data_IF_257207795323
#
_entry.id   IF_257207795323
#
_cell.length_a   1.000
_cell.length_b   1.000
_cell.length_c   1.000
_cell.angle_alpha   90.00
_cell.angle_beta   90.00
_cell.angle_gamma   90.00
#
_symmetry.space_group_name_H-M   'P 1'
#
loop_
_entity.id
_entity.type
_entity.pdbx_description
1 polymer ?
#
# COMPACT_ATOMS: atom_id res chain seq x y z
N UNK A 1 -12.58 12.82 36.06
CA UNK A 1 -11.78 12.99 35.11
C UNK A 1 -12.16 13.09 33.84
N UNK A 2 -12.56 13.86 32.56
CA UNK A 2 -13.70 14.10 32.02
C UNK A 2 -12.63 14.30 30.46
N UNK A 3 -12.88 12.85 30.04
CA UNK A 3 -12.57 13.12 29.07
C UNK A 3 -13.04 13.74 27.54
N UNK A 4 -12.27 15.00 26.98
CA UNK A 4 -12.55 15.82 26.50
C UNK A 4 -12.21 15.10 24.87
N UNK A 5 -13.36 14.19 24.27
CA UNK A 5 -13.45 14.21 22.91
C UNK A 5 -13.35 15.88 22.49
N UNK A 6 -12.46 15.99 21.58
CA UNK A 6 -11.80 17.34 20.89
C UNK A 6 -11.96 16.57 18.98
N UNK A 7 -13.74 16.79 19.01
CA UNK A 7 -13.82 16.88 17.69
C UNK A 7 -13.12 17.54 16.84
N UNK A 8 -12.38 16.72 15.81
CA UNK A 8 -12.04 18.25 14.55
C UNK A 8 -13.68 19.38 14.39
N UNK A 9 -12.90 20.66 14.23
CA UNK A 9 -13.84 21.26 13.99
C UNK A 9 -14.50 20.92 12.69
N UNK A 10 -16.03 21.15 12.43
CA UNK A 10 -16.61 20.66 11.31
C UNK A 10 -16.59 22.21 10.27
N UNK A 11 -15.13 22.34 9.68
CA UNK A 11 -14.88 23.64 8.52
C UNK A 11 -15.31 22.80 7.25
N UNK A 12 -16.28 23.52 7.25
CA UNK A 12 -17.26 23.33 5.91
C UNK A 12 -16.04 23.86 4.64
N UNK A 13 -15.68 22.74 3.43
CA UNK A 13 -15.18 23.46 2.49
C UNK A 13 -15.41 24.52 1.95
N UNK A 14 -14.62 25.78 1.73
CA UNK A 14 -14.89 26.98 1.23
C UNK A 14 -15.45 26.42 -0.12
N UNK A 15 -16.16 27.36 -0.88
CA UNK A 15 -16.37 26.93 -2.26
C UNK A 15 -15.26 27.07 -3.00
N UNK A 16 -14.29 27.33 -2.48
CA UNK A 16 -12.89 27.46 -4.04
C UNK A 16 -12.03 25.94 -3.46
N UNK A 17 -12.17 25.75 -2.51
CA UNK A 17 -11.45 24.26 -2.45
C UNK A 17 -11.90 23.21 -3.40
N UNK A 18 -10.69 22.36 -4.05
CA UNK A 18 -11.02 21.73 -5.00
C UNK A 18 -11.06 22.12 -6.30
N UNK A 19 -11.22 23.56 -6.32
CA UNK A 19 -10.75 24.44 -7.90
C UNK A 19 -9.27 23.72 -8.67
N UNK A 20 -8.62 23.22 -7.92
CA UNK A 20 -7.64 22.90 -8.05
C UNK A 20 -7.21 21.40 -8.49
N UNK A 21 -7.91 20.59 -8.05
CA UNK A 21 -8.57 19.03 -8.84
C UNK A 21 -9.46 19.26 -9.98
N UNK A 22 -10.29 20.50 -10.05
CA UNK A 22 -10.71 20.17 -11.20
C UNK A 22 -9.95 20.65 -12.61
N UNK A 23 -8.86 21.67 -12.10
CA UNK A 23 -7.85 22.24 -13.20
C UNK A 23 -6.91 20.82 -13.23
N UNK A 24 -6.42 20.16 -12.46
CA UNK A 24 -5.43 18.82 -12.89
C UNK A 24 -6.55 17.91 -13.63
N UNK A 25 -7.62 17.87 -13.63
CA UNK A 25 -8.46 17.52 -14.77
C UNK A 25 -8.58 17.81 -15.90
N UNK A 26 -8.39 19.09 -15.92
CA UNK A 26 -8.44 19.95 -17.32
C UNK A 26 -6.74 19.89 -18.27
N UNK A 27 -5.89 19.84 -17.31
CA UNK A 27 -4.63 19.63 -17.36
C UNK A 27 -4.04 18.21 -17.98
N UNK A 28 -4.82 16.83 -17.24
CA UNK A 28 -4.81 15.62 -17.65
C UNK A 28 -5.09 15.50 -19.00
N UNK A 29 -6.54 16.26 -19.52
CA UNK A 29 -7.19 16.22 -20.70
C UNK A 29 -6.49 16.53 -21.82
N UNK A 30 -5.44 18.03 -21.44
CA UNK A 30 -4.36 18.34 -22.29
C UNK A 30 -3.55 17.48 -22.93
N UNK A 31 -2.81 16.79 -21.72
CA UNK A 31 -1.70 16.12 -21.74
C UNK A 31 -2.19 15.14 -22.66
N UNK A 32 -2.76 13.89 -22.56
CA UNK A 32 -3.09 12.82 -22.89
C UNK A 32 -3.69 13.54 -24.82
N UNK A 33 -4.01 14.69 -25.44
CA UNK A 33 -4.46 15.01 -26.33
C UNK A 33 -3.06 15.43 -26.80
N UNK A 34 -2.43 15.75 -26.44
CA UNK A 34 -1.08 16.76 -27.01
C UNK A 34 0.65 16.42 -26.85
N UNK A 35 0.53 15.39 -25.64
CA UNK A 35 1.50 14.82 -25.57
C UNK A 35 1.59 13.59 -25.89
N UNK A 36 2.68 13.22 -26.85
CA UNK A 36 2.65 12.02 -27.62
C UNK A 36 2.92 11.08 -26.60
N UNK A 37 3.83 11.06 -25.09
CA UNK A 37 3.69 10.25 -24.22
C UNK A 37 2.70 9.88 -23.83
N UNK A 38 1.96 10.72 -23.00
CA UNK A 38 0.65 10.84 -22.48
C UNK A 38 0.05 9.97 -23.01
N UNK A 39 -0.41 10.29 -24.39
CA UNK A 39 -1.60 10.10 -26.08
C UNK A 39 -1.20 8.08 -25.97
N UNK A 40 -0.10 7.45 -25.07
CA UNK A 40 -0.30 6.05 -25.48
C UNK A 40 -0.20 5.47 -24.24
N UNK A 41 -0.79 5.97 -23.87
CA UNK A 41 -0.51 5.06 -22.10
C UNK A 41 -1.91 4.26 -22.09
N UNK A 42 -1.26 3.31 -21.19
CA UNK A 42 -2.85 2.57 -21.01
C UNK A 42 -2.81 1.88 -19.41
N UNK A 43 -3.65 1.37 -18.94
CA UNK A 43 -3.98 1.24 -17.65
C UNK A 43 -2.62 0.02 -17.75
N UNK A 44 -2.23 -0.79 -18.39
CA UNK A 44 -0.92 -1.96 -17.75
C UNK A 44 -0.07 -1.36 -17.61
N UNK A 45 0.64 -0.14 -18.94
CA UNK A 45 2.08 0.99 -19.36
C UNK A 45 1.88 1.73 -17.70
N UNK A 46 0.83 2.03 -17.27
CA UNK A 46 0.62 3.10 -15.96
C UNK A 46 0.64 2.51 -14.74
N UNK A 47 0.53 1.08 -14.42
CA UNK A 47 0.54 0.50 -13.77
C UNK A 47 1.99 0.01 -12.34
N UNK A 48 3.31 0.37 -13.64
CA UNK A 48 4.44 0.25 -12.91
C UNK A 48 4.68 1.75 -11.85
N UNK A 49 4.42 2.76 -12.28
CA UNK A 49 4.29 4.24 -12.02
C UNK A 49 3.36 4.28 -10.80
N UNK A 50 2.03 3.65 -11.08
CA UNK A 50 1.34 3.90 -9.94
C UNK A 50 1.84 3.17 -8.64
N UNK A 51 2.85 2.24 -8.54
CA UNK A 51 3.40 1.13 -7.60
C UNK A 51 4.24 2.10 -7.45
N UNK A 52 5.33 3.02 -7.96
CA UNK A 52 6.54 3.89 -7.78
C UNK A 52 6.13 4.55 -6.32
N UNK A 53 4.67 5.80 -7.67
CA UNK A 53 4.36 6.45 -6.44
C UNK A 53 3.58 6.46 -5.06
N UNK A 54 3.11 4.95 -5.67
CA UNK A 54 2.64 4.50 -4.35
C UNK A 54 3.83 4.64 -2.83
N UNK A 55 4.32 3.54 -3.51
CA UNK A 55 6.16 3.68 -2.68
C UNK A 55 6.63 5.11 -2.09
N UNK A 56 6.88 5.89 -2.81
CA UNK A 56 7.70 7.25 -2.79
C UNK A 56 6.87 7.68 -1.67
N UNK A 57 5.18 7.64 -2.00
CA UNK A 57 4.21 8.43 -0.73
C UNK A 57 4.27 7.61 0.43
N UNK A 58 4.97 6.36 0.54
CA UNK A 58 5.03 5.45 1.60
C UNK A 58 6.54 5.71 2.48
N UNK A 59 7.24 6.10 1.83
CA UNK A 59 8.48 6.66 1.99
C UNK A 59 8.53 7.96 2.58
N UNK A 60 7.97 9.02 1.95
CA UNK A 60 7.92 10.30 2.35
C UNK A 60 6.89 10.11 3.53
N UNK A 61 6.03 9.69 3.93
CA UNK A 61 4.70 9.45 5.60
C UNK A 61 5.50 9.29 6.34
N UNK A 62 6.54 7.93 5.82
CA UNK A 62 7.21 7.32 7.48
C UNK A 62 8.69 8.35 7.51
N UNK A 63 9.27 9.07 6.43
CA UNK A 63 9.83 9.94 6.79
C UNK A 63 9.61 11.28 7.65
N UNK A 64 8.35 11.63 7.20
CA UNK A 64 7.26 12.66 8.58
C UNK A 64 7.93 14.30 7.40
N UNK A 65 8.68 14.53 6.31
CA UNK A 65 8.82 15.63 5.97
C UNK A 65 7.61 16.05 4.74
N UNK A 66 6.51 16.57 5.62
CA UNK A 66 5.22 17.29 4.99
C UNK A 66 5.78 17.78 3.58
N UNK A 67 6.81 18.54 2.76
CA UNK A 67 7.02 18.83 1.55
C UNK A 67 6.47 18.03 0.83
N UNK A 68 7.90 16.90 0.99
CA UNK A 68 8.05 15.29 0.38
C UNK A 68 6.29 14.69 0.28
N UNK A 69 5.72 14.99 1.54
CA UNK A 69 4.49 14.31 1.59
C UNK A 69 3.28 14.81 0.57
N UNK A 70 3.32 15.88 0.31
CA UNK A 70 2.63 16.81 -0.34
C UNK A 70 2.61 16.49 -1.98
N UNK A 71 3.83 16.48 -2.19
CA UNK A 71 4.37 16.16 -3.46
C UNK A 71 3.95 14.91 -3.85
N UNK A 72 4.38 13.29 -3.44
CA UNK A 72 4.35 12.71 -3.46
C UNK A 72 2.87 12.07 -3.60
N UNK A 73 1.83 12.33 -2.67
CA UNK A 73 0.09 12.55 -2.65
C UNK A 73 -0.11 13.68 -3.80
N UNK A 74 0.55 14.03 -4.63
CA UNK A 74 0.12 14.81 -5.74
C UNK A 74 0.40 13.99 -6.96
N UNK A 75 1.62 13.03 -7.03
CA UNK A 75 1.60 11.91 -7.87
C UNK A 75 0.83 10.76 -7.84
N UNK A 76 0.58 10.47 -6.43
CA UNK A 76 -0.48 9.13 -6.36
C UNK A 76 -1.75 10.20 -6.83
N UNK A 77 -2.37 11.08 -6.48
CA UNK A 77 -3.55 11.34 -7.29
C UNK A 77 -3.47 11.96 -8.53
N UNK A 78 -2.22 12.19 -9.39
CA UNK A 78 -1.83 11.92 -10.94
C UNK A 78 -2.12 11.03 -11.42
N UNK A 79 -1.71 9.76 -10.83
CA UNK A 79 -2.55 8.59 -11.32
C UNK A 79 -3.35 7.83 -11.53
N UNK A 80 -4.60 8.55 -10.00
CA UNK A 80 -6.37 8.18 -9.61
C UNK A 80 -6.46 8.68 -11.50
N UNK A 81 -6.19 10.08 -11.43
CA UNK A 81 -6.80 11.29 -13.02
C UNK A 81 -6.29 10.44 -13.75
N UNK A 82 -5.27 10.02 -14.32
CA UNK A 82 -4.96 9.67 -15.42
C UNK A 82 -5.36 8.39 -15.88
N UNK A 83 -5.40 7.76 -14.72
CA UNK A 83 -6.27 6.08 -15.14
C UNK A 83 -7.94 6.60 -15.33
N UNK A 84 -8.48 7.40 -14.93
CA UNK A 84 -9.62 7.57 -15.14
C UNK A 84 -9.90 8.11 -16.28
N UNK A 85 -8.90 9.04 -17.17
CA UNK A 85 -8.99 9.85 -18.23
C UNK A 85 -8.84 8.33 -19.67
N UNK A 86 -7.82 7.38 -19.19
CA UNK A 86 -7.55 6.74 -19.93
C UNK A 86 -8.89 5.66 -20.42
N UNK A 87 -9.56 5.55 -18.77
CA UNK A 87 -10.80 4.95 -18.92
C UNK A 87 -11.95 5.35 -19.90
N UNK A 88 -11.81 7.14 -19.52
CA UNK A 88 -12.82 7.35 -20.68
C UNK A 88 -13.11 6.79 -22.41
N UNK A 89 -12.06 6.60 -22.91
CA UNK A 89 -11.47 6.52 -24.17
C UNK A 89 -12.43 4.77 -24.90
N UNK A 90 -12.75 4.20 -23.64
CA UNK A 90 -13.46 2.85 -24.02
C UNK A 90 -14.82 3.05 -24.56
N UNK A 91 -14.19 2.45 -26.05
CA UNK A 91 -15.37 2.38 -26.91
C UNK A 91 -16.84 1.35 -26.67
N UNK A 92 -16.36 0.62 -25.81
CA UNK A 92 -17.35 -1.19 -25.44
C UNK A 92 -18.32 -0.10 -24.24
N UNK A 93 -18.53 0.57 -24.00
CA UNK A 93 -19.48 1.22 -22.85
C UNK A 93 -19.14 0.93 -21.56
N UNK A 94 -18.30 0.14 -21.04
CA UNK A 94 -17.11 0.66 -19.87
C UNK A 94 -16.26 1.39 -19.61
N UNK A 95 -16.17 2.25 -20.30
CA UNK A 95 -15.77 3.54 -19.88
C UNK A 95 -16.54 4.53 -18.41
N UNK A 96 -15.60 4.81 -17.93
CA UNK A 96 -15.96 5.75 -16.89
C UNK A 96 -14.76 7.02 -16.60
N UNK A 97 -15.90 7.96 -15.86
CA UNK A 97 -15.07 9.31 -16.04
C UNK A 97 -13.87 9.86 -14.54
N UNK A 98 -13.75 10.69 -14.09
CA UNK A 98 -13.07 10.95 -12.67
C UNK A 98 -14.35 10.81 -11.84
N UNK A 99 -15.06 11.48 -12.16
CA UNK A 99 -16.30 11.98 -11.21
C UNK A 99 -16.63 10.75 -11.42
N UNK A 100 -17.04 9.71 -11.89
CA UNK A 100 -17.95 8.74 -11.18
C UNK A 100 -16.64 7.52 -10.30
N UNK A 101 -15.70 7.64 -10.73
CA UNK A 101 -14.52 7.14 -9.66
C UNK A 101 -14.73 8.11 -8.31
N UNK A 102 -15.51 9.37 -8.28
CA UNK A 102 -15.97 10.11 -7.05
C UNK A 102 -16.98 9.82 -6.61
N UNK A 103 -17.83 10.03 -7.50
CA UNK A 103 -19.00 8.93 -6.89
C UNK A 103 -19.31 7.81 -6.44
N UNK A 104 -18.30 6.94 -6.38
CA UNK A 104 -18.53 5.50 -6.50
C UNK A 104 -17.99 5.39 -4.80
N UNK A 105 -16.67 6.09 -4.46
CA UNK A 105 -16.11 6.33 -3.46
C UNK A 105 -16.97 7.18 -2.36
N UNK A 106 -17.81 8.11 -2.35
CA UNK A 106 -18.34 8.98 -1.80
C UNK A 106 -19.71 7.92 -1.45
N UNK A 107 -20.44 7.68 -2.50
CA UNK A 107 -21.32 6.52 -2.16
C UNK A 107 -21.13 5.39 -1.12
N UNK A 108 -19.95 4.75 -1.20
CA UNK A 108 -19.28 3.88 -0.56
C UNK A 108 -19.41 4.05 0.83
N UNK A 109 -17.87 5.51 0.78
CA UNK A 109 -18.28 5.90 2.49
C UNK A 109 -19.51 6.50 3.30
N UNK A 110 -20.74 7.23 2.22
CA UNK A 110 -21.97 7.45 2.94
C UNK A 110 -22.76 6.16 3.64
N UNK A 111 -22.94 5.26 2.75
CA UNK A 111 -23.68 4.36 2.98
C UNK A 111 -22.78 3.19 4.17
N UNK A 112 -21.13 3.13 4.47
CA UNK A 112 -20.37 2.53 5.39
C UNK A 112 -20.54 3.17 7.08
N UNK A 113 -20.99 4.90 6.43
CA UNK A 113 -20.80 5.48 7.69
C UNK A 113 -22.51 5.99 8.33
N UNK A 114 -23.32 4.97 8.78
CA UNK A 114 -24.77 5.72 9.33
C UNK A 114 -24.90 6.23 10.40
N UNK A 115 -23.71 6.27 11.26
CA UNK A 115 -23.50 6.82 12.18
C UNK A 115 -23.08 8.47 11.91
N UNK A 116 -22.33 8.71 10.62
CA UNK A 116 -22.17 10.31 10.51
C UNK A 116 -23.63 10.61 9.33
N UNK A 117 -24.23 10.00 8.16
CA UNK A 117 -24.33 10.60 7.46
C UNK A 117 -25.86 9.79 7.51
N UNK A 118 -26.77 9.23 8.96
CA UNK A 118 -27.81 8.67 8.96
C UNK A 118 -28.02 9.08 10.71
N UNK A 119 -28.84 8.13 10.60
CA UNK A 119 -29.74 8.02 12.50
C UNK A 119 -29.17 6.97 12.92
N UNK A 120 -27.95 6.26 12.80
CA UNK A 120 -27.26 5.17 13.89
C UNK A 120 -25.93 5.71 14.98
N UNK A 121 -26.67 5.39 15.77
CA UNK A 121 -25.73 5.85 17.39
C UNK A 121 -24.99 4.79 17.47
N UNK A 122 -23.47 4.80 17.81
CA UNK A 122 -22.74 3.88 17.96
C UNK A 122 -21.81 4.38 19.11
N UNK A 123 -21.25 3.63 19.90
CA UNK A 123 -20.58 3.93 21.23
C UNK A 123 -18.98 3.97 21.15
N UNK A 124 -18.26 3.52 19.85
CA UNK A 124 -17.08 3.69 19.56
C UNK A 124 -16.35 2.83 18.28
N UNK A 125 -15.45 2.87 17.70
CA UNK A 125 -14.70 2.13 17.37
C UNK A 125 -14.75 0.62 16.95
N UNK A 126 -15.05 -0.11 17.91
CA UNK A 126 -15.25 -1.14 17.61
C UNK A 126 -16.52 -1.61 16.95
N UNK A 127 -17.51 -0.79 17.64
CA UNK A 127 -18.84 -1.07 16.88
C UNK A 127 -18.57 -1.05 15.54
N UNK A 128 -18.62 0.17 15.18
CA UNK A 128 -18.10 1.33 13.81
C UNK A 128 -17.97 -0.08 13.02
N UNK A 129 -16.35 -0.84 13.71
CA UNK A 129 -15.63 -1.60 12.30
C UNK A 129 -16.96 -3.27 12.32
N UNK A 130 -17.79 -3.28 13.35
CA UNK A 130 -18.86 -4.33 13.51
C UNK A 130 -19.94 -3.79 12.18
N UNK A 131 -19.78 -2.97 12.21
CA UNK A 131 -21.57 -2.33 11.38
C UNK A 131 -20.81 -2.48 9.70
N UNK A 132 -19.95 -1.95 9.81
CA UNK A 132 -18.70 -2.37 8.26
C UNK A 132 -18.80 -3.35 8.03
N UNK A 133 -18.41 -4.52 8.41
CA UNK A 133 -18.42 -5.90 8.29
C UNK A 133 -20.22 -6.15 7.72
N UNK A 134 -21.08 -5.74 8.26
CA UNK A 134 -22.89 -6.23 8.46
C UNK A 134 -22.87 -5.41 7.09
N UNK A 135 -22.52 -4.20 7.12
CA UNK A 135 -22.53 -3.50 5.75
C UNK A 135 -21.89 -4.22 4.61
N UNK A 136 -20.77 -4.32 4.45
CA UNK A 136 -20.42 -5.42 3.65
C UNK A 136 -20.91 -6.72 3.02
N UNK A 137 -21.63 -7.43 4.45
CA UNK A 137 -22.26 -8.69 3.84
C UNK A 137 -23.41 -8.54 3.25
N UNK A 138 -24.18 -7.17 3.76
CA UNK A 138 -25.63 -6.88 2.99
C UNK A 138 -25.27 -6.55 1.45
N UNK A 139 -24.25 -5.16 0.99
CA UNK A 139 -23.73 -5.25 -0.54
C UNK A 139 -23.68 -6.64 -0.85
N UNK A 140 -23.12 -7.13 -0.38
CA UNK A 140 -22.56 -8.67 -1.24
C UNK A 140 -23.49 -9.61 -1.83
N UNK A 141 -25.07 -9.51 -0.88
CA UNK A 141 -26.54 -10.39 -1.06
C UNK A 141 -26.86 -9.89 -1.93
N UNK A 142 -26.82 -8.22 -1.47
CA UNK A 142 -27.84 -7.41 -2.77
C UNK A 142 -26.64 -7.57 -4.13
N UNK A 143 -25.71 -8.00 -4.62
CA UNK A 143 -24.90 -7.88 -5.97
C UNK A 143 -25.12 -9.27 -6.18
N UNK A 144 -26.00 -10.35 -5.52
CA UNK A 144 -26.05 -11.46 -6.16
C UNK A 144 -25.38 -12.19 -6.34
N UNK A 145 -24.39 -12.13 -5.14
CA UNK A 145 -23.15 -12.77 -4.96
C UNK A 145 -23.29 -13.62 -3.28
N UNK A 146 -24.83 -14.38 -3.04
CA UNK A 146 -25.20 -14.99 -2.53
C UNK A 146 -24.87 -16.58 -2.36
N UNK A 147 -23.31 -17.21 -2.09
CA UNK A 147 -22.98 -18.13 -1.71
C UNK A 147 -22.32 -18.10 -0.48
N UNK A 148 -21.90 -19.46 0.17
CA UNK A 148 -21.02 -19.39 1.30
C UNK A 148 -19.66 -18.30 0.13
N UNK A 149 -18.99 -17.15 0.49
CA UNK A 149 -18.50 -16.33 0.57
C UNK A 149 -17.60 -16.45 1.48
N UNK A 150 -16.14 -16.72 1.14
CA UNK A 150 -15.04 -16.91 2.18
C UNK A 150 -14.44 -15.48 2.97
N UNK A 151 -14.84 -15.49 4.05
CA UNK A 151 -13.70 -14.07 4.54
C UNK A 151 -12.45 -12.90 3.51
N UNK A 152 -12.00 -14.54 3.36
CA UNK A 152 -10.69 -14.04 2.58
C UNK A 152 -10.79 -13.49 1.07
N UNK A 153 -12.34 -13.71 0.64
CA UNK A 153 -12.74 -12.89 -1.14
C UNK A 153 -12.45 -11.72 -0.84
N UNK A 154 -11.96 -11.64 -2.43
CA UNK A 154 -11.18 -10.09 -3.08
C UNK A 154 -10.24 -9.56 -2.24
N UNK A 155 -9.49 -10.12 -1.64
CA UNK A 155 -8.09 -9.90 -0.75
C UNK A 155 -6.77 -9.93 -2.50
N UNK A 156 -6.58 -8.35 -2.69
CA UNK A 156 -5.04 -8.54 -4.06
C UNK A 156 -4.32 -9.59 -3.54
N UNK A 157 -4.51 -10.69 -4.53
CA UNK A 157 -3.17 -11.53 -4.17
C UNK A 157 -1.83 -11.11 -5.00
N UNK A 158 -1.38 -9.92 -5.26
CA UNK A 158 -0.63 -9.19 -6.46
C UNK A 158 0.43 -8.03 -4.69
N UNK A 159 -0.54 -8.03 -3.96
CA UNK A 159 0.05 -7.12 -3.14
C UNK A 159 1.80 -7.65 -2.32
N UNK A 160 2.48 -7.39 -1.80
CA UNK A 160 3.62 -7.38 -0.65
C UNK A 160 3.57 -9.03 -0.17
N UNK A 161 4.15 -9.86 0.15
CA UNK A 161 3.95 -11.00 0.55
C UNK A 161 3.78 -10.64 2.18
N UNK A 162 4.13 -9.59 3.16
CA UNK A 162 4.57 -9.67 4.33
C UNK A 162 2.27 -9.23 4.59
N UNK A 163 2.18 -8.30 3.62
CA UNK A 163 0.77 -7.42 3.96
C UNK A 163 -0.07 -7.78 3.31
N UNK A 164 0.38 -9.15 2.37
CA UNK A 164 -0.54 -10.27 2.18
C UNK A 164 -1.27 -11.30 3.44
N UNK A 165 -0.27 -11.36 3.77
CA UNK A 165 -0.12 -12.61 5.02
C UNK A 165 -0.72 -11.99 6.04
N UNK A 166 -0.36 -11.06 6.64
CA UNK A 166 -0.98 -9.78 7.57
C UNK A 166 -2.31 -9.38 7.25
N UNK A 167 -2.73 -9.36 6.09
CA UNK A 167 -4.11 -9.49 5.50
C UNK A 167 -5.11 -10.47 5.80
N UNK A 168 -4.36 -11.71 5.29
CA UNK A 168 -5.16 -12.59 5.53
C UNK A 168 -5.55 -12.82 6.81
N UNK A 169 -4.77 -12.97 7.95
CA UNK A 169 -4.68 -13.17 9.27
C UNK A 169 -5.81 -12.22 9.89
N UNK A 170 -5.43 -11.17 9.80
CA UNK A 170 -6.77 -9.75 10.08
C UNK A 170 -8.14 -10.49 9.81
N UNK A 171 -8.30 -10.90 7.85
CA UNK A 171 -9.84 -11.53 8.19
C UNK A 171 -9.95 -12.53 8.31
N UNK A 172 -9.13 -13.56 8.66
CA UNK A 172 -9.51 -14.85 9.27
C UNK A 172 -9.87 -14.45 10.95
N UNK A 173 -9.35 -13.59 11.59
CA UNK A 173 -9.54 -13.01 12.93
C UNK A 173 -10.72 -12.82 13.01
N UNK A 174 -10.91 -12.27 11.92
CA UNK A 174 -12.36 -11.59 12.30
C UNK A 174 -13.52 -12.26 12.09
N UNK A 175 -13.47 -13.43 10.59
CA UNK A 175 -14.10 -14.23 10.56
C UNK A 175 -14.35 -15.46 11.58
N UNK A 176 -13.88 -15.32 12.94
CA UNK A 176 -13.44 -16.10 14.12
C UNK A 176 -12.88 -17.38 13.59
N UNK A 177 -12.26 -17.45 13.10
CA UNK A 177 -11.41 -18.69 12.42
C UNK A 177 -10.41 -18.94 13.55
N UNK A 178 -10.01 -20.33 13.81
CA UNK A 178 -9.66 -20.91 15.35
C UNK A 178 -7.81 -20.56 15.31
N UNK A 179 -7.44 -19.87 16.13
CA UNK A 179 -6.14 -19.55 16.07
C UNK A 179 -5.32 -20.60 16.16
N UNK A 180 -5.57 -22.14 15.59
CA UNK A 180 -4.31 -22.79 15.71
C UNK A 180 -4.54 -23.06 14.24
N UNK A 181 -5.29 -22.16 12.99
CA UNK A 181 -4.91 -22.25 11.74
C UNK A 181 -3.74 -20.89 11.29
N UNK A 182 -3.57 -20.41 12.61
CA UNK A 182 -2.37 -19.44 12.03
C UNK A 182 -1.33 -20.09 12.70
N UNK A 183 -1.30 -20.64 14.26
CA UNK A 183 -0.48 -21.17 14.64
C UNK A 183 0.66 -22.54 13.79
N UNK A 184 0.02 -23.14 13.12
CA UNK A 184 0.41 -24.54 11.85
C UNK A 184 -0.20 -23.73 10.55
N UNK A 185 0.92 -23.34 9.71
CA UNK A 185 0.63 -22.80 8.52
C UNK A 185 0.71 -24.20 7.91
N UNK A 186 0.16 -23.89 6.58
CA UNK A 186 -0.55 -25.36 6.12
C UNK A 186 0.74 -25.63 5.13
N UNK A 187 1.16 -27.28 5.57
CA UNK A 187 1.84 -28.00 4.79
C UNK A 187 1.54 -27.71 3.09
N UNK A 188 2.67 -27.06 2.50
CA UNK A 188 2.45 -26.71 1.15
C UNK A 188 1.98 -27.67 0.24
N UNK A 189 2.21 -29.23 0.62
CA UNK A 189 2.24 -30.45 0.20
C UNK A 189 0.43 -30.45 0.34
N UNK A 190 -0.12 -30.03 0.93
CA UNK A 190 -1.56 -30.74 1.07
C UNK A 190 -2.61 -29.29 0.59
N UNK A 191 -1.93 -28.43 -0.37
CA UNK A 191 -2.75 -27.12 -1.20
C UNK A 191 -3.75 -28.21 -2.18
N UNK A 192 -4.62 -27.99 -2.03
CA UNK A 192 -5.77 -28.33 -3.23
C UNK A 192 -4.51 -28.49 -4.24
N UNK A 193 -5.42 -29.23 -5.58
CA UNK A 193 -4.83 -29.64 -7.07
C UNK A 193 -5.29 -27.91 -7.81
N UNK A 194 -6.30 -27.56 -7.70
CA UNK A 194 -6.71 -26.23 -7.98
C UNK A 194 -6.80 -25.06 -8.19
N UNK A 195 -5.98 -25.48 -6.83
CA UNK A 195 -5.10 -23.87 -5.95
C UNK A 195 -3.22 -24.24 -6.04
N UNK A 196 -2.75 -25.18 -6.37
CA UNK A 196 -1.66 -25.58 -6.81
C UNK A 196 -0.96 -25.15 -8.05
N UNK A 197 -1.99 -25.54 -9.19
CA UNK A 197 -1.80 -25.09 -10.47
C UNK A 197 -1.15 -23.30 -10.41
N UNK A 198 -2.26 -22.35 -9.79
CA UNK A 198 -1.26 -20.86 -9.36
C UNK A 198 -0.12 -20.72 -8.29
N UNK A 199 0.04 -21.19 -7.56
CA UNK A 199 1.43 -21.80 -7.17
C UNK A 199 2.64 -22.33 -7.51
N UNK A 200 2.44 -22.92 -8.46
CA UNK A 200 3.72 -23.84 -9.40
C UNK A 200 3.94 -23.41 -10.41
N UNK A 201 3.39 -21.64 -10.51
CA UNK A 201 3.78 -20.97 -11.66
C UNK A 201 4.46 -19.81 -11.10
N UNK A 202 4.18 -19.35 -9.54
CA UNK A 202 5.17 -18.20 -9.17
C UNK A 202 6.40 -19.12 -7.99
N UNK A 203 6.25 -20.50 -7.76
CA UNK A 203 7.20 -20.74 -7.00
C UNK A 203 7.77 -22.29 -8.24
N UNK A 204 9.24 -22.01 -8.29
CA UNK A 204 9.78 -23.25 -8.92
C UNK A 204 9.39 -24.03 -7.14
N UNK A 205 9.07 -25.42 -7.16
CA UNK A 205 8.76 -26.58 -5.84
C UNK A 205 10.16 -26.01 -4.85
N UNK A 206 9.59 -25.15 -3.98
CA UNK A 206 10.68 -25.01 -3.10
C UNK A 206 10.56 -26.36 -2.34
N UNK A 207 12.07 -26.61 -2.12
CA UNK A 207 12.55 -27.59 -1.32
C UNK A 207 11.54 -27.46 -0.02
N UNK A 208 12.11 -28.40 0.93
CA UNK A 208 12.46 -28.63 2.21
C UNK A 208 12.46 -27.41 3.02
N UNK A 209 13.55 -26.66 2.43
CA UNK A 209 13.95 -25.99 3.74
C UNK A 209 13.41 -24.29 2.89
N UNK A 210 12.95 -24.42 1.71
CA UNK A 210 12.11 -23.53 1.55
C UNK A 210 10.84 -22.90 1.93
N UNK A 211 9.94 -24.50 2.41
CA UNK A 211 9.03 -24.61 2.95
C UNK A 211 8.59 -24.15 4.47
N UNK A 212 10.14 -24.43 5.02
CA UNK A 212 10.76 -24.06 6.51
C UNK A 212 10.36 -22.47 6.68
N UNK A 213 11.34 -21.84 6.16
CA UNK A 213 11.63 -20.50 5.82
C UNK A 213 9.81 -19.64 5.52
N UNK A 214 9.28 -20.27 4.44
CA UNK A 214 7.58 -19.92 4.69
C UNK A 214 6.86 -19.44 5.69
N UNK A 215 7.29 -20.86 6.57
CA UNK A 215 6.54 -20.97 7.89
C UNK A 215 6.93 -20.10 8.79
N UNK A 216 8.10 -19.73 9.01
CA UNK A 216 8.97 -19.43 9.97
C UNK A 216 8.43 -18.03 9.52
N UNK A 217 8.46 -17.67 8.54
CA UNK A 217 8.11 -15.96 8.21
C UNK A 217 6.74 -15.59 8.23
N UNK A 218 5.40 -16.66 7.73
CA UNK A 218 4.02 -16.40 8.65
C UNK A 218 4.08 -16.67 9.58
N UNK A 219 5.01 -16.95 10.89
CA UNK A 219 4.88 -17.05 12.06
C UNK A 219 5.47 -15.67 12.44
N UNK A 220 6.42 -15.27 11.88
CA UNK A 220 6.98 -13.87 12.19
C UNK A 220 5.56 -12.74 12.15
N UNK A 221 5.26 -13.23 10.65
CA UNK A 221 3.75 -12.03 10.44
C UNK A 221 2.68 -12.06 11.62
N UNK A 222 2.59 -12.99 12.23
CA UNK A 222 1.23 -13.23 13.18
C UNK A 222 1.72 -12.39 14.08
N UNK A 223 2.96 -12.81 14.88
CA UNK A 223 3.89 -12.25 16.19
C UNK A 223 3.54 -10.85 15.34
N UNK A 224 4.26 -10.46 15.02
CA UNK A 224 4.00 -8.64 14.46
C UNK A 224 2.98 -8.11 14.85
N UNK A 225 1.71 -9.15 13.79
CA UNK A 225 0.15 -8.53 14.27
C UNK A 225 -0.27 -8.14 15.72
N UNK A 226 0.04 -9.36 16.24
CA UNK A 226 -0.07 -10.11 17.84
C UNK A 226 0.23 -8.84 18.68
N UNK A 227 1.55 -8.26 18.25
CA UNK A 227 2.00 -6.82 18.78
C UNK A 227 1.19 -5.54 18.81
N UNK A 228 0.78 -5.52 17.37
CA UNK A 228 -0.15 -4.42 16.95
C UNK A 228 0.77 -3.87 16.23
N UNK A 229 1.66 -4.04 15.81
CA UNK A 229 2.90 -3.66 14.48
C UNK A 229 2.94 -3.93 13.19
N UNK A 230 2.67 -3.78 11.79
CA UNK A 230 3.02 -4.14 10.44
C UNK A 230 3.72 -4.55 10.08
N UNK A 231 3.88 -5.53 9.84
CA UNK A 231 5.12 -6.70 9.29
C UNK A 231 6.01 -5.75 8.14
N UNK A 232 5.23 -5.06 6.68
CA UNK A 232 6.04 -4.60 5.98
C UNK A 232 6.58 -3.83 6.29
N UNK A 233 6.43 -2.77 7.18
CA UNK A 233 6.76 -1.66 7.50
C UNK A 233 8.22 -2.32 8.20
N UNK A 234 7.46 -2.96 9.44
CA UNK A 234 8.86 -3.07 10.26
C UNK A 234 10.52 -3.89 9.38
N UNK A 235 9.54 -4.13 8.48
CA UNK A 235 10.67 -5.04 7.75
C UNK A 235 11.76 -3.89 6.75
N UNK A 236 11.06 -3.09 6.46
CA UNK A 236 11.43 -2.14 5.17
C UNK A 236 11.90 -1.10 6.37
N UNK A 237 11.85 -0.88 7.52
CA UNK A 237 12.37 0.51 8.46
C UNK A 237 13.93 -0.23 8.62
N UNK A 238 14.03 -1.69 8.70
CA UNK A 238 14.94 -2.55 9.50
C UNK A 238 16.30 -2.62 7.89
N UNK A 239 15.11 -2.78 6.87
CA UNK A 239 16.29 -2.50 5.17
C UNK A 239 16.64 -1.09 5.34
N UNK A 240 16.20 -0.13 5.55
CA UNK A 240 16.47 1.07 5.30
C UNK A 240 17.85 1.35 6.62
N UNK A 241 17.80 0.94 7.84
CA UNK A 241 18.76 1.06 8.93
C UNK A 241 19.89 0.27 8.19
N UNK A 242 19.67 -0.80 7.49
CA UNK A 242 21.21 -2.01 7.22
C UNK A 242 21.43 -0.88 5.81
N UNK A 243 20.83 -0.73 5.21
CA UNK A 243 21.59 0.43 3.56
C UNK A 243 22.00 1.61 4.12
N UNK A 244 21.81 2.22 5.26
CA UNK A 244 22.19 3.44 6.00
C UNK A 244 23.80 2.82 7.03
N UNK A 245 23.56 1.96 7.32
CA UNK A 245 24.90 1.07 7.85
C UNK A 245 26.38 0.71 6.78
N UNK A 246 25.11 0.59 5.53
CA UNK A 246 26.43 0.03 4.86
C UNK A 246 26.63 1.27 3.90
N UNK A 247 25.65 2.37 4.00
CA UNK A 247 26.78 3.75 3.44
C UNK A 247 27.61 4.73 4.68
N UNK A 248 27.36 4.34 6.01
CA UNK A 248 28.29 4.34 6.62
C UNK A 248 29.38 4.03 6.51
N UNK A 249 29.84 2.34 6.23
CA UNK A 249 30.75 1.68 5.78
C UNK A 249 31.40 2.41 5.25
N UNK A 250 30.84 2.47 3.73
CA UNK A 250 31.65 2.77 2.46
C UNK A 250 32.42 4.38 2.47
N UNK A 251 31.58 5.08 3.45
CA UNK A 251 32.51 6.63 3.35
C UNK A 251 33.28 6.19 4.16
N UNK A 252 33.14 5.39 5.55
CA UNK A 252 34.60 4.89 6.03
C UNK A 252 35.67 4.66 5.27
N UNK A 253 35.62 3.43 4.79
CA UNK A 253 36.91 2.95 3.62
C UNK A 253 37.42 4.11 2.66
N UNK A 254 36.57 4.89 2.04
CA UNK A 254 37.06 6.37 1.58
C UNK A 254 38.14 7.00 1.93
N UNK A 255 37.41 7.60 3.10
CA UNK A 255 38.43 8.26 4.00
C UNK A 255 39.95 7.51 4.47
N UNK A 256 39.50 6.43 4.80
CA UNK A 256 41.13 5.64 5.15
C UNK A 256 41.89 5.50 3.56
N UNK A 257 41.47 5.77 2.74
CA UNK A 257 41.99 5.50 1.41
C UNK A 257 42.78 6.89 0.58
N UNK A 258 42.25 7.88 1.49
CA UNK A 258 43.10 9.63 1.16
C UNK A 258 43.97 9.74 2.02
N UNK A 259 44.20 9.16 3.73
CA UNK A 259 45.05 9.58 4.15
C UNK A 259 46.41 8.58 4.09
N UNK A 260 46.96 8.12 2.95
CA UNK A 260 48.08 7.62 2.25
C UNK A 260 49.59 8.52 3.30
N UNK A 261 50.48 7.97 3.34
CA UNK A 261 51.55 8.51 3.94
C UNK A 261 52.29 9.42 3.26
N UNK A 262 52.13 10.59 3.72
CA UNK A 262 52.90 11.86 2.92
C UNK A 262 54.10 11.62 2.44
N UNK A 263 54.60 11.73 1.00
CA UNK A 263 55.85 11.76 0.41
C UNK A 263 56.95 12.66 1.29
N UNK A 264 57.83 12.13 2.16
CA UNK A 264 58.73 13.04 2.59
C UNK A 264 59.56 13.02 1.33
N UNK A 265 59.80 14.67 1.20
CA UNK A 265 60.22 15.04 0.32
C UNK A 265 62.28 15.08 0.82
N UNK A 266 63.36 14.11 0.45
CA UNK A 266 64.28 14.36 0.63
C UNK A 266 65.07 16.04 0.34
N UNK A 267 65.29 16.77 1.70
CA UNK A 267 66.09 17.88 0.81
C UNK A 267 67.33 17.28 -0.09
N UNK A 268 67.17 18.20 -0.70
CA UNK A 268 68.34 18.60 -1.87
C UNK A 268 69.78 19.65 -0.99
N UNK A 269 70.49 19.26 -0.56
CA UNK A 269 71.92 19.85 0.04
C UNK A 269 72.31 20.21 -1.57
N UNK A 270 72.80 21.48 -1.28
CA UNK A 270 73.58 21.88 -2.35
C UNK A 270 75.07 21.72 -1.58
N UNK A 271 76.37 21.59 -2.58
CA UNK A 271 77.79 21.75 -1.95
C UNK A 271 78.03 23.24 -2.38
N UNK A 272 79.25 24.40 -2.09
CA UNK A 272 79.48 25.23 -2.51
C UNK A 272 80.70 24.89 -3.55
#
# INVERSE_FOLDING_TARGET
>A
MTDSQGGAPDVAPDDATGARLLELVRVMDKLRVNCPWDARQTHESLTPYLLEETYEAVDALTGGDQVAVREELGDVLLQVVFHARVAQERADGSGYTIDDVADGIIDKLTRRHPHVFGDVSVSGADEVKQNWDTIKAAERAAAGLAGPVSSLDGVPLSQPALSLAAQLLRRAERAGAPTDLAETPPDLAEVPPDLAEVSADLAGSPDRAGRDLGRDLFALVNKARAEGLDPELELRAAALAYADRVRAWEASKGRASTDGPGKDQPGKDEPS
#
